data_IF_883987035557
#
_entry.id   IF_883987035557
#
_cell.length_a   1.000
_cell.length_b   1.000
_cell.length_c   1.000
_cell.angle_alpha   90.00
_cell.angle_beta   90.00
_cell.angle_gamma   90.00
#
_symmetry.space_group_name_H-M   'P 1'
#
loop_
_entity.id
_entity.type
_entity.pdbx_description
1 polymer ?
#
# COMPACT_ATOMS: atom_id res chain seq x y z
N UNK A 1 11.19 -24.51 -7.70
CA UNK A 1 10.11 -24.33 -6.96
C UNK A 1 9.00 -23.26 -6.98
N UNK A 2 7.52 -23.41 -6.52
CA UNK A 2 6.53 -22.46 -6.72
C UNK A 2 6.46 -21.91 -5.55
N UNK A 3 5.90 -20.74 -5.13
CA UNK A 3 5.54 -20.65 -3.39
C UNK A 3 4.88 -20.88 -3.09
N UNK A 4 4.70 -21.42 -1.80
CA UNK A 4 3.99 -22.05 -0.79
C UNK A 4 3.16 -21.14 0.35
N UNK A 5 3.60 -20.17 0.45
CA UNK A 5 3.53 -19.30 1.94
C UNK A 5 3.48 -17.81 0.81
N UNK A 6 2.68 -17.23 1.43
CA UNK A 6 2.32 -15.39 1.90
C UNK A 6 2.79 -14.93 3.12
N UNK A 7 3.67 -14.23 3.01
CA UNK A 7 3.99 -13.28 4.65
C UNK A 7 3.58 -12.04 4.18
N UNK A 8 2.95 -11.60 5.30
CA UNK A 8 2.11 -10.35 5.12
C UNK A 8 2.84 -9.35 6.18
N UNK A 9 3.01 -8.17 5.81
CA UNK A 9 3.38 -7.30 6.95
C UNK A 9 2.89 -6.21 6.30
N UNK A 10 2.37 -4.85 7.00
CA UNK A 10 1.97 -3.42 7.17
C UNK A 10 2.23 -2.59 8.48
N UNK A 11 2.11 -1.16 7.81
CA UNK A 11 2.25 -0.46 9.29
C UNK A 11 3.35 -0.11 10.09
N UNK A 12 4.93 -0.71 9.25
CA UNK A 12 6.01 -0.87 10.17
C UNK A 12 6.31 0.55 10.69
N UNK A 13 6.26 1.45 10.14
CA UNK A 13 6.56 3.09 10.30
C UNK A 13 8.00 3.09 10.42
N UNK A 14 8.80 2.64 9.70
CA UNK A 14 10.47 2.79 9.48
C UNK A 14 11.08 4.20 10.22
N UNK A 15 10.18 5.43 9.45
CA UNK A 15 10.72 6.51 10.15
C UNK A 15 10.73 6.79 11.63
N UNK A 16 10.07 6.18 12.59
CA UNK A 16 9.99 6.04 14.16
C UNK A 16 11.26 5.39 14.27
N UNK A 17 12.12 4.53 13.88
CA UNK A 17 13.24 4.53 14.06
C UNK A 17 14.49 5.19 13.47
N UNK A 18 14.36 6.55 13.57
CA UNK A 18 15.90 7.16 13.19
C UNK A 18 17.04 6.66 13.89
N UNK A 19 17.54 7.19 13.16
CA UNK A 19 19.05 6.20 13.51
C UNK A 19 19.36 5.19 13.48
N UNK A 20 18.47 4.13 13.61
CA UNK A 20 19.00 3.01 14.12
C UNK A 20 19.21 1.86 12.98
N UNK A 21 20.11 0.85 13.24
CA UNK A 21 20.47 0.32 12.65
C UNK A 21 19.80 -0.72 11.63
N UNK A 22 19.67 -0.91 9.92
CA UNK A 22 18.68 -1.40 9.53
C UNK A 22 18.58 -3.17 9.64
N UNK A 23 20.03 -3.36 10.29
CA UNK A 23 19.41 -5.18 10.29
C UNK A 23 18.71 -5.42 12.14
N UNK A 24 19.28 -4.60 12.77
CA UNK A 24 18.25 -4.44 13.92
C UNK A 24 16.70 -3.92 13.25
N UNK A 25 16.39 -3.29 13.22
CA UNK A 25 15.37 -2.92 12.16
C UNK A 25 14.79 -4.15 11.65
N UNK A 26 15.04 -4.58 10.57
CA UNK A 26 14.27 -6.17 10.41
C UNK A 26 14.70 -6.93 10.92
N UNK A 27 15.18 -7.31 12.01
CA UNK A 27 14.76 -8.43 12.90
C UNK A 27 13.58 -7.80 13.65
N UNK A 28 13.28 -6.76 14.33
CA UNK A 28 12.63 -6.15 15.26
C UNK A 28 10.94 -6.36 14.43
N UNK A 29 10.93 -5.81 13.30
CA UNK A 29 9.81 -5.58 12.28
C UNK A 29 9.62 -6.78 11.72
N UNK A 30 10.62 -7.63 11.41
CA UNK A 30 10.66 -9.22 10.42
C UNK A 30 11.43 -9.92 10.63
N UNK A 31 11.48 -10.31 11.58
CA UNK A 31 12.59 -11.24 12.19
C UNK A 31 12.64 -12.58 10.71
N UNK A 32 13.49 -13.14 10.73
CA UNK A 32 13.78 -14.70 9.69
C UNK A 32 12.86 -15.24 10.27
N UNK A 33 12.29 -16.19 9.45
CA UNK A 33 11.73 -17.55 9.34
C UNK A 33 11.83 -18.47 8.35
N UNK A 34 12.21 -19.79 8.78
CA UNK A 34 12.05 -21.01 7.70
C UNK A 34 11.64 -20.98 6.53
N UNK A 35 10.35 -20.20 6.70
CA UNK A 35 9.49 -20.15 5.35
C UNK A 35 9.71 -19.27 4.20
N UNK A 36 10.64 -18.39 5.04
CA UNK A 36 10.70 -17.46 4.10
C UNK A 36 11.20 -17.41 2.40
N UNK A 37 12.33 -18.38 2.39
CA UNK A 37 12.84 -18.58 1.10
C UNK A 37 11.90 -19.78 0.33
N UNK A 38 10.50 -20.01 0.98
CA UNK A 38 9.29 -20.55 0.41
C UNK A 38 8.07 -19.79 0.12
N UNK A 39 8.00 -18.25 1.04
CA UNK A 39 6.94 -17.04 0.40
C UNK A 39 7.38 -16.07 -0.42
N UNK A 40 6.03 -16.04 -0.99
CA UNK A 40 5.75 -14.13 -1.14
C UNK A 40 5.80 -13.40 -0.24
N UNK A 41 6.59 -12.53 0.12
CA UNK A 41 6.90 -11.50 0.88
C UNK A 41 5.48 -9.78 0.38
N UNK A 42 4.61 -9.99 1.22
CA UNK A 42 3.72 -8.55 1.21
C UNK A 42 3.87 -7.59 1.79
N UNK A 43 3.97 -6.44 1.29
CA UNK A 43 4.20 -5.59 2.06
C UNK A 43 3.04 -4.83 2.10
N UNK A 44 2.52 -4.25 2.73
CA UNK A 44 1.06 -3.98 2.24
C UNK A 44 1.02 -2.30 3.07
N UNK A 45 1.92 -1.49 2.89
CA UNK A 45 2.01 0.15 2.85
C UNK A 45 2.03 0.48 4.02
N UNK A 46 2.16 1.43 4.48
CA UNK A 46 2.88 2.22 6.12
C UNK A 46 4.40 1.97 6.43
N UNK A 47 5.18 1.23 5.55
CA UNK A 47 6.24 0.82 5.63
C UNK A 47 7.60 2.10 5.99
N UNK A 48 7.68 2.81 5.31
CA UNK A 48 8.19 3.97 5.28
C UNK A 48 8.16 5.49 4.76
N UNK A 49 7.37 6.38 5.36
CA UNK A 49 7.55 7.49 4.37
C UNK A 49 8.89 8.27 3.79
N UNK A 50 10.30 7.54 4.21
CA UNK A 50 11.34 8.35 3.40
C UNK A 50 11.61 6.86 2.35
N UNK A 51 11.72 7.51 1.13
CA UNK A 51 12.06 6.62 0.05
C UNK A 51 13.53 5.85 0.38
N UNK A 52 14.52 6.92 0.72
CA UNK A 52 16.00 5.49 0.88
C UNK A 52 15.80 4.39 2.06
N UNK A 53 14.82 5.00 3.10
CA UNK A 53 14.96 3.84 4.25
C UNK A 53 14.14 2.86 3.50
N UNK A 54 12.87 2.97 3.12
CA UNK A 54 11.80 1.72 2.49
C UNK A 54 12.81 1.05 1.56
N UNK A 55 13.51 1.38 0.56
CA UNK A 55 14.17 0.89 -0.37
C UNK A 55 15.28 0.20 -0.37
N UNK A 56 16.30 0.49 1.34
CA UNK A 56 17.41 0.00 1.76
C UNK A 56 16.79 -1.25 2.54
N UNK A 57 15.36 -1.13 2.76
CA UNK A 57 14.86 -2.29 3.90
C UNK A 57 14.40 -2.93 2.81
N UNK A 58 13.74 -2.80 2.31
CA UNK A 58 13.36 -3.97 0.97
C UNK A 58 14.33 -4.75 0.44
N UNK A 59 15.39 -4.07 -0.77
CA UNK A 59 16.61 -4.50 -0.58
C UNK A 59 17.31 -5.65 0.43
N UNK A 60 17.33 -5.51 1.55
CA UNK A 60 18.01 -5.98 2.80
C UNK A 60 17.00 -7.42 3.05
N UNK A 61 15.60 -7.58 2.84
CA UNK A 61 14.78 -8.58 2.69
C UNK A 61 14.72 -9.68 1.63
N UNK A 62 14.67 -8.30 0.67
CA UNK A 62 14.37 -9.36 -0.54
C UNK A 62 15.09 -10.83 -1.01
N UNK A 63 16.45 -11.08 -0.48
CA UNK A 63 17.13 -11.59 -0.83
C UNK A 63 16.61 -13.30 -0.23
N UNK A 64 15.87 -13.00 1.19
CA UNK A 64 15.23 -13.93 1.93
C UNK A 64 13.77 -14.30 1.51
N UNK A 65 13.33 -13.87 0.44
CA UNK A 65 11.82 -14.03 -0.25
C UNK A 65 12.32 -14.53 -1.32
N UNK A 66 11.16 -15.46 -1.91
CA UNK A 66 10.82 -15.72 -3.93
C UNK A 66 11.00 -14.11 -4.34
N UNK A 67 10.08 -13.98 -4.10
CA UNK A 67 9.37 -12.20 -4.75
C UNK A 67 9.01 -11.51 -3.59
N UNK A 68 8.89 -10.04 -3.83
CA UNK A 68 8.35 -9.07 -2.81
C UNK A 68 7.61 -8.17 -3.25
N UNK A 69 5.70 -8.21 -3.16
CA UNK A 69 4.87 -6.73 -3.49
C UNK A 69 5.04 -6.27 -2.78
N UNK A 70 5.22 -5.12 -3.36
CA UNK A 70 5.06 -4.12 -2.15
C UNK A 70 3.35 -3.33 -3.29
N UNK A 71 3.16 -2.00 -1.86
CA UNK A 71 2.35 -1.28 -2.17
C UNK A 71 2.49 -0.03 -0.76
N UNK A 72 2.46 1.19 -1.47
CA UNK A 72 2.64 2.65 -0.36
C UNK A 72 1.19 2.54 0.31
N UNK A 73 1.33 2.88 1.61
CA UNK A 73 0.08 3.44 1.98
C UNK A 73 -0.34 4.87 2.31
N UNK A 74 -0.91 5.74 3.42
CA UNK A 74 -0.48 7.38 3.08
C UNK A 74 0.48 7.49 3.84
N UNK A 75 0.99 7.08 4.79
CA UNK A 75 2.29 7.60 5.19
C UNK A 75 3.10 8.00 4.55
N UNK A 76 3.45 7.21 3.51
CA UNK A 76 4.63 7.28 2.82
C UNK A 76 4.26 8.41 1.70
N UNK A 77 3.64 9.11 2.58
CA UNK A 77 3.35 10.51 1.26
C UNK A 77 3.54 11.43 2.22
N UNK A 78 3.49 11.10 3.70
CA UNK A 78 3.44 12.03 4.49
C UNK A 78 4.57 13.44 4.50
N UNK A 79 4.23 14.71 3.80
CA UNK A 79 5.33 15.90 3.99
C UNK A 79 6.23 15.45 2.55
N UNK A 80 5.72 14.73 1.53
CA UNK A 80 5.86 15.21 0.18
C UNK A 80 4.79 14.99 -0.55
N UNK A 81 5.65 15.67 -1.73
CA UNK A 81 4.29 15.38 -2.78
C UNK A 81 4.52 13.94 -3.40
N UNK A 82 3.33 13.36 -4.10
CA UNK A 82 2.55 12.19 -4.53
C UNK A 82 3.50 12.26 -5.79
N UNK A 83 3.80 12.83 -6.45
CA UNK A 83 4.12 12.85 -8.03
C UNK A 83 5.66 12.96 -8.06
N UNK A 84 6.78 13.95 -7.19
CA UNK A 84 7.93 13.61 -6.72
C UNK A 84 8.43 12.33 -5.92
N UNK A 85 7.51 12.11 -4.78
CA UNK A 85 7.66 10.83 -4.38
C UNK A 85 8.11 9.68 -5.12
N UNK A 86 6.40 9.51 -5.77
CA UNK A 86 6.85 8.08 -6.91
C UNK A 86 8.33 7.96 -7.44
N UNK A 87 8.45 9.31 -8.37
CA UNK A 87 9.26 9.05 -9.44
C UNK A 87 10.80 9.11 -8.19
N UNK A 88 10.76 9.37 -7.52
CA UNK A 88 11.89 9.59 -6.50
C UNK A 88 11.90 7.90 -5.75
N UNK A 89 10.91 7.26 -5.64
CA UNK A 89 11.14 6.00 -5.02
C UNK A 89 11.18 4.88 -6.18
N UNK A 90 10.59 5.40 -7.28
CA UNK A 90 10.68 4.18 -8.76
C UNK A 90 12.38 4.23 -8.66
N UNK A 91 13.08 4.96 -9.27
CA UNK A 91 14.28 5.43 -9.62
C UNK A 91 14.94 4.28 -8.66
N UNK A 92 14.52 4.70 -6.92
CA UNK A 92 15.92 4.19 -5.95
C UNK A 92 15.48 2.34 -5.87
N UNK A 93 14.36 1.85 -6.73
CA UNK A 93 13.95 0.23 -6.94
C UNK A 93 14.27 -0.44 -7.76
N UNK A 94 14.37 0.47 -8.92
CA UNK A 94 15.01 0.45 -9.99
C UNK A 94 16.56 0.07 -10.16
N UNK A 95 17.05 0.63 -9.16
CA UNK A 95 18.71 0.82 -8.96
C UNK A 95 19.07 -0.69 -7.86
N UNK A 96 17.89 -0.90 -6.83
CA UNK A 96 18.21 -1.54 -5.78
C UNK A 96 17.70 -2.80 -5.67
N UNK A 97 16.66 -3.23 -6.18
CA UNK A 97 15.88 -4.38 -6.38
C UNK A 97 15.61 -4.96 -7.14
N UNK A 98 15.92 -6.43 -7.22
CA UNK A 98 15.66 -7.21 -8.43
C UNK A 98 14.28 -8.17 -8.73
N UNK A 99 14.24 -8.24 -7.63
CA UNK A 99 12.60 -9.05 -7.40
C UNK A 99 11.37 -8.57 -6.58
N UNK A 100 11.40 -7.82 -6.52
CA UNK A 100 10.06 -6.63 -6.04
C UNK A 100 9.29 -6.44 -7.21
N UNK A 101 7.92 -6.38 -6.87
CA UNK A 101 7.03 -5.77 -7.74
C UNK A 101 5.77 -4.73 -6.74
N UNK A 102 6.04 -3.33 -7.31
CA UNK A 102 5.66 -2.27 -6.51
C UNK A 102 4.59 -1.29 -7.67
N UNK A 103 3.47 -0.91 -6.77
CA UNK A 103 2.52 -0.35 -7.54
C UNK A 103 2.75 1.01 -6.49
N UNK A 104 2.70 2.35 -7.04
CA UNK A 104 2.92 3.47 -6.74
C UNK A 104 1.88 4.54 -7.25
N UNK A 105 1.42 6.23 -6.57
CA UNK A 105 0.99 6.33 -6.30
C UNK A 105 -1.13 5.70 -6.36
N UNK A 106 -0.90 6.47 -7.94
CA UNK A 106 -2.84 5.53 -8.20
C UNK A 106 -2.92 4.50 -9.26
N UNK A 107 -1.42 3.95 -9.02
CA UNK A 107 -1.54 2.59 -9.96
C UNK A 107 -2.02 1.28 -9.42
N UNK A 108 -2.53 0.47 -10.49
CA UNK A 108 -3.28 -0.66 -9.89
C UNK A 108 -2.25 -1.54 -11.15
N UNK A 109 -1.80 -2.47 -10.88
CA UNK A 109 -0.69 -3.73 -11.29
C UNK A 109 -1.53 -5.33 -11.32
N UNK A 110 -0.79 -5.85 -12.01
CA UNK A 110 -1.28 -6.95 -12.01
C UNK A 110 -0.72 -7.88 -12.22
N UNK A 111 0.01 -8.77 -11.79
CA UNK A 111 1.55 -9.54 -11.87
C UNK A 111 1.25 -11.37 -11.74
N UNK A 112 1.50 -11.87 -12.76
CA UNK A 112 1.23 -13.48 -12.31
C UNK A 112 2.72 -13.76 -11.35
N UNK A 113 2.59 -14.03 -10.25
CA UNK A 113 3.92 -14.99 -9.39
C UNK A 113 3.64 -16.25 -9.05
N UNK A 114 4.60 -17.02 -9.68
CA UNK A 114 4.28 -18.11 -9.66
C UNK A 114 3.07 -18.85 -10.59
N UNK A 115 1.68 -19.15 -9.30
CA UNK A 115 0.68 -19.88 -9.78
C UNK A 115 -0.50 -18.84 -9.80
N UNK A 116 -0.21 -17.67 -9.16
CA UNK A 116 -1.43 -16.79 -8.08
C UNK A 116 -0.78 -15.38 -8.95
N UNK A 117 -2.42 -14.90 -9.05
CA UNK A 117 -2.66 -13.65 -9.28
C UNK A 117 -2.42 -12.50 -8.63
N UNK A 118 -1.51 -11.79 -8.62
CA UNK A 118 -1.46 -10.60 -7.78
C UNK A 118 -2.19 -9.01 -8.51
N UNK A 119 -2.88 -8.71 -7.57
CA UNK A 119 -3.14 -7.25 -7.84
C UNK A 119 -3.68 -6.59 -7.05
N UNK A 120 -2.47 -5.37 -6.90
CA UNK A 120 -2.29 -4.61 -5.98
C UNK A 120 -1.86 -3.20 -6.15
N UNK A 121 -2.48 -2.51 -5.26
CA UNK A 121 -2.92 -0.97 -5.11
C UNK A 121 -2.60 -0.21 -4.06
N UNK A 122 -2.66 0.78 -3.67
CA UNK A 122 -2.56 1.49 -2.11
C UNK A 122 -4.34 1.50 -2.09
N UNK A 123 -5.49 1.26 -3.05
CA UNK A 123 -6.63 1.85 -2.74
C UNK A 123 -6.96 2.66 -2.09
N UNK A 124 -6.77 4.47 -2.38
CA UNK A 124 -7.51 4.70 -1.52
C UNK A 124 -8.89 4.93 -1.14
N UNK A 125 -9.26 5.77 -0.39
CA UNK A 125 -10.79 5.32 -0.06
C UNK A 125 -11.77 6.69 -1.02
N UNK A 126 -13.03 6.36 -0.97
CA UNK A 126 -14.36 7.38 -1.68
C UNK A 126 -13.44 8.61 -0.54
N UNK A 127 -13.70 8.49 0.64
CA UNK A 127 -13.21 9.92 1.47
C UNK A 127 -14.70 10.54 1.55
N UNK A 128 -16.30 9.61 1.74
CA UNK A 128 -17.54 10.27 1.61
C UNK A 128 -18.25 10.28 0.30
N UNK A 129 -19.75 10.66 0.85
CA UNK A 129 -20.86 10.22 -0.37
C UNK A 129 -21.28 11.47 -0.75
N UNK A 130 -21.25 12.01 0.38
CA UNK A 130 -21.67 14.02 -0.03
C UNK A 130 -20.29 14.88 0.39
N UNK A 131 -20.58 16.08 0.33
CA UNK A 131 -20.07 17.29 0.89
C UNK A 131 -19.66 17.23 2.12
N UNK A 132 -20.45 16.94 3.15
CA UNK A 132 -20.25 17.22 4.12
C UNK A 132 -19.75 16.39 4.72
N UNK A 133 -19.65 14.96 4.76
CA UNK A 133 -18.68 13.66 5.05
C UNK A 133 -17.67 14.32 4.39
N UNK A 134 -17.18 14.53 2.87
CA UNK A 134 -16.22 14.95 2.35
C UNK A 134 -15.56 15.65 3.45
N UNK A 135 -15.77 16.76 3.95
CA UNK A 135 -15.75 18.25 4.70
C UNK A 135 -14.95 17.42 5.81
N UNK A 136 -16.05 16.64 6.75
CA UNK A 136 -15.28 15.72 7.88
C UNK A 136 -13.89 15.19 7.76
N UNK A 137 -14.07 14.40 6.75
CA UNK A 137 -12.84 13.46 6.58
C UNK A 137 -12.14 14.86 6.10
N UNK A 138 -12.13 15.67 5.59
CA UNK A 138 -10.70 16.77 5.26
C UNK A 138 -9.96 17.84 6.15
N UNK A 139 -11.25 17.89 7.39
CA UNK A 139 -10.95 18.29 8.61
C UNK A 139 -10.56 17.37 9.52
N UNK A 140 -10.88 16.37 9.66
CA UNK A 140 -9.90 15.26 10.54
C UNK A 140 -8.85 14.10 10.31
N UNK A 141 -8.23 14.16 8.95
CA UNK A 141 -7.21 13.67 8.35
C UNK A 141 -6.17 14.37 8.31
N UNK A 142 -4.88 13.92 8.73
CA UNK A 142 -3.64 14.57 8.60
C UNK A 142 -3.45 14.52 7.45
N UNK A 143 -3.42 13.72 6.46
CA UNK A 143 -3.30 13.34 4.88
C UNK A 143 -3.63 14.60 4.18
N UNK A 144 -4.64 15.15 4.75
CA UNK A 144 -4.91 16.37 3.75
C UNK A 144 -4.54 17.87 4.13
N UNK A 145 -3.65 17.81 5.37
CA UNK A 145 -2.65 18.94 5.58
C UNK A 145 -1.52 18.58 5.18
N UNK A 146 -0.42 17.24 5.31
CA UNK A 146 0.62 17.48 4.76
C UNK A 146 1.11 17.07 3.59
N UNK A 147 0.14 16.39 2.77
CA UNK A 147 0.32 15.13 1.73
C UNK A 147 0.43 16.49 0.42
N UNK A 148 1.09 16.27 -0.82
CA UNK A 148 0.69 17.52 -2.00
C UNK A 148 0.69 16.41 -3.18
N UNK A 149 0.16 16.91 -3.94
CA UNK A 149 -0.07 16.11 -5.37
C UNK A 149 -0.12 17.29 -6.45
N UNK A 150 0.85 16.87 -7.58
CA UNK A 150 1.00 18.37 -8.46
C UNK A 150 1.58 19.39 -7.66
N UNK A 151 2.35 19.21 -7.26
CA UNK A 151 2.52 20.91 -6.51
C UNK A 151 1.14 21.53 -5.81
N UNK A 152 0.53 20.83 -5.34
CA UNK A 152 -1.08 21.39 -4.76
C UNK A 152 -1.35 20.80 -3.77
N UNK A 153 -1.96 21.43 -2.66
CA UNK A 153 -2.63 20.50 -1.38
C UNK A 153 -3.17 19.07 -2.17
N UNK A 154 -3.20 18.17 -1.72
CA UNK A 154 -4.01 16.94 -1.47
C UNK A 154 -5.58 17.05 -0.98
N UNK A 155 -6.46 16.57 -1.69
CA UNK A 155 -8.05 17.10 -1.21
C UNK A 155 -8.92 15.70 -1.25
N UNK A 156 -9.67 15.98 0.05
CA UNK A 156 -11.21 14.60 -0.39
C UNK A 156 -11.35 14.08 -1.84
N UNK A 157 -11.97 15.41 -2.98
CA UNK A 157 -12.18 15.03 -3.70
C UNK A 157 -11.26 14.59 -4.91
N UNK A 158 -9.57 14.86 -4.24
CA UNK A 158 -8.68 13.90 -5.23
C UNK A 158 -8.30 12.58 -4.92
N UNK A 159 -8.38 12.39 -3.82
CA UNK A 159 -8.50 11.24 -3.13
C UNK A 159 -9.49 10.14 -4.25
N UNK A 160 -10.62 10.96 -3.82
CA UNK A 160 -12.16 10.27 -4.18
C UNK A 160 -12.17 9.97 -5.62
N UNK A 161 -11.55 11.09 -6.48
CA UNK A 161 -11.33 10.33 -7.78
C UNK A 161 -9.85 9.68 -8.00
N UNK A 162 -8.88 9.10 -7.45
CA UNK A 162 -7.59 8.08 -7.33
C UNK A 162 -8.50 6.89 -7.05
N UNK A 163 -10.03 6.72 -5.89
CA UNK A 163 -10.09 5.72 -5.85
C UNK A 163 -11.33 4.87 -6.51
N UNK A 164 -11.93 6.08 -7.32
CA UNK A 164 -12.65 5.03 -8.69
C UNK A 164 -11.63 4.50 -9.63
N UNK A 165 -11.03 5.07 -10.05
CA UNK A 165 -9.60 4.73 -10.53
C UNK A 165 -9.08 3.57 -10.78
N UNK A 166 -8.77 3.63 -9.39
CA UNK A 166 -8.30 2.28 -8.88
C UNK A 166 -9.15 1.29 -8.61
N UNK A 167 -10.55 1.57 -8.16
CA UNK A 167 -11.61 0.51 -8.02
C UNK A 167 -11.98 -0.48 -9.99
N UNK A 168 -12.60 0.83 -10.57
CA UNK A 168 -12.32 0.07 -11.78
C UNK A 168 -11.52 -0.60 -12.09
N UNK A 169 -10.33 -0.36 -12.54
CA UNK A 169 -8.92 -1.14 -12.45
C UNK A 169 -9.20 -2.67 -12.02
N UNK A 170 -8.93 -2.54 -11.24
CA UNK A 170 -8.90 -3.46 -10.05
C UNK A 170 -10.40 -4.42 -10.57
N UNK A 171 -11.31 -4.34 -10.81
CA UNK A 171 -12.49 -4.71 -11.12
C UNK A 171 -12.06 -5.18 -12.24
N UNK A 172 -11.81 -4.72 -13.78
CA UNK A 172 -11.43 -5.04 -14.66
C UNK A 172 -10.33 -6.15 -14.99
N UNK A 173 -8.92 -6.29 -14.03
CA UNK A 173 -8.63 -7.47 -13.75
C UNK A 173 -9.09 -8.81 -13.15
N UNK A 174 -10.47 -8.39 -11.95
CA UNK A 174 -10.60 -9.55 -11.77
C UNK A 174 -11.44 -10.13 -12.95
N UNK A 175 -12.69 -9.64 -13.36
CA UNK A 175 -13.08 -9.85 -14.29
C UNK A 175 -12.88 -10.59 -15.54
N UNK A 176 -11.16 -10.22 -16.02
CA UNK A 176 -10.46 -10.76 -17.21
C UNK A 176 -10.36 -12.10 -16.91
N UNK A 177 -9.98 -12.87 -16.01
CA UNK A 177 -9.90 -14.05 -15.26
C UNK A 177 -10.19 -13.96 -14.09
N UNK A 178 -11.44 -14.89 -14.10
CA UNK A 178 -12.18 -14.75 -13.39
C UNK A 178 -12.09 -16.78 -12.60
N UNK A 179 -11.18 -17.24 -13.36
CA UNK A 179 -11.04 -18.78 -12.60
C UNK A 179 -9.72 -18.82 -11.87
N UNK A 180 -8.97 -17.81 -12.10
CA UNK A 180 -7.84 -17.44 -11.92
C UNK A 180 -8.02 -17.10 -10.28
N UNK A 181 -6.76 -18.08 -9.25
CA UNK A 181 -6.50 -17.91 -7.98
C UNK A 181 -5.60 -16.41 -7.65
N UNK A 182 -6.67 -15.27 -7.25
CA UNK A 182 -6.38 -13.75 -6.93
C UNK A 182 -6.24 -14.13 -5.37
N UNK A 183 -4.95 -12.69 -5.74
CA UNK A 183 -4.81 -12.26 -4.19
C UNK A 183 -4.63 -10.85 -4.35
N UNK A 184 -5.84 -9.84 -4.00
CA UNK A 184 -5.80 -8.78 -3.88
C UNK A 184 -5.06 -7.79 -2.79
N UNK A 185 -4.01 -7.04 -3.23
CA UNK A 185 -2.91 -6.58 -1.98
C UNK A 185 -3.74 -4.79 -1.53
N UNK A 186 -4.15 -4.35 -0.90
CA UNK A 186 -4.77 -2.94 -0.80
C UNK A 186 -3.33 -2.69 1.10
N UNK A 187 -3.83 -1.15 0.86
CA UNK A 187 -3.05 -0.67 2.04
C UNK A 187 -4.61 -0.24 3.01
N UNK A 188 -5.52 0.42 2.24
CA UNK A 188 -6.35 0.65 2.81
C UNK A 188 -7.27 -0.16 2.75
N UNK A 189 -8.73 -0.43 3.55
CA UNK A 189 -8.88 -1.63 3.61
C UNK A 189 -10.41 -1.37 2.74
N UNK A 190 -10.48 -2.83 1.63
CA UNK A 190 -11.45 -2.43 0.64
C UNK A 190 -13.14 -3.07 0.46
N UNK A 191 -13.56 -3.07 2.34
CA UNK A 191 -14.78 -3.35 2.65
C UNK A 191 -15.11 -3.11 4.00
N UNK A 192 -16.18 -2.58 4.19
CA UNK A 192 -16.80 -2.40 5.34
C UNK A 192 -17.11 -3.46 6.21
N UNK A 193 -17.20 -5.02 5.74
CA UNK A 193 -17.05 -6.06 6.29
C UNK A 193 -15.83 -6.44 7.28
N UNK A 194 -14.55 -5.54 7.06
CA UNK A 194 -13.35 -6.09 7.16
C UNK A 194 -13.00 -4.77 8.73
N UNK A 195 -14.11 -3.26 8.44
CA UNK A 195 -14.64 -2.75 9.47
C UNK A 195 -14.44 -3.37 10.64
N UNK A 196 -13.46 -3.65 12.23
CA UNK A 196 -13.88 -3.77 13.62
C UNK A 196 -15.17 -2.83 13.86
N UNK A 197 -16.19 -3.56 14.62
CA UNK A 197 -17.42 -3.14 14.66
C UNK A 197 -16.95 -1.57 15.56
N UNK A 198 -16.19 -1.48 16.36
CA UNK A 198 -15.83 -0.40 17.34
C UNK A 198 -15.96 1.02 16.72
N UNK A 199 -15.55 0.60 15.54
CA UNK A 199 -15.01 1.96 14.32
C UNK A 199 -16.53 2.11 13.19
N UNK A 200 -17.18 0.98 13.03
CA UNK A 200 -17.77 1.30 11.47
C UNK A 200 -19.27 2.51 11.44
N UNK A 201 -19.52 3.17 12.64
CA UNK A 201 -20.02 4.04 12.65
C UNK A 201 -19.42 5.59 13.08
N UNK A 202 -17.91 5.70 12.74
CA UNK A 202 -17.31 6.78 13.02
C UNK A 202 -16.75 7.31 12.35
N UNK A 203 -16.33 8.50 11.92
CA UNK A 203 -15.42 9.26 10.98
C UNK A 203 -14.18 8.29 10.40
N UNK A 204 -13.64 7.35 11.65
CA UNK A 204 -12.27 6.76 11.06
C UNK A 204 -12.90 5.58 10.37
N UNK A 205 -14.51 4.79 10.86
CA UNK A 205 -14.58 4.10 9.44
C UNK A 205 -15.32 4.21 8.29
N UNK A 206 -15.73 5.51 8.33
CA UNK A 206 -15.99 6.37 7.23
C UNK A 206 -14.34 6.45 6.09
N UNK A 207 -13.71 6.63 6.55
CA UNK A 207 -12.35 6.63 6.30
C UNK A 207 -11.45 5.28 5.29
N UNK A 208 -12.14 4.40 6.18
CA UNK A 208 -12.05 3.39 5.79
C UNK A 208 -12.41 2.81 4.31
N UNK A 209 -13.67 3.26 3.83
CA UNK A 209 -13.99 2.93 2.97
C UNK A 209 -16.19 3.42 2.51
N UNK A 210 -16.08 3.60 1.31
CA UNK A 210 -17.89 3.73 1.27
C UNK A 210 -18.42 2.25 0.20
N UNK A 211 -18.66 1.38 0.70
CA UNK A 211 -19.17 0.35 0.47
C UNK A 211 -18.19 -0.69 -0.47
N UNK A 212 -18.97 -1.97 -0.67
CA UNK A 212 -17.90 -3.06 -1.27
C UNK A 212 -16.89 -2.66 -2.69
N UNK A 213 -15.95 -1.84 -2.44
CA UNK A 213 -15.07 -2.09 -3.50
C UNK A 213 -14.72 -3.42 -4.22
N UNK A 214 -14.58 -4.20 -3.58
CA UNK A 214 -14.46 -5.42 -4.57
C UNK A 214 -14.92 -6.57 -3.50
#
# INVERSE_FOLDING_TARGET
MIAKYIRVASDLHLEQYYGADIDKIVEACLAPDDRDSASILVLAGDISSTPDQLVSFISKVEPRFRHVVYVPGNHEYYRHDITTWVSETRALFEAHTDRTSYALGDEVLCHNIDNVRFIFTTMWTAGGEDLAEMGAVGAALNDFRIIALNGERFTVPKMSYMHKKMKATVDTFLKSNPDAVNVVVTHHMPSYRLCHPRFGNTINGGFAFNGDAI
#
